data_IF_545708409839
#
_entry.id   IF_545708409839
#
_cell.length_a   1.000
_cell.length_b   1.000
_cell.length_c   1.000
_cell.angle_alpha   90.00
_cell.angle_beta   90.00
_cell.angle_gamma   90.00
#
_symmetry.space_group_name_H-M   'P 1'
#
loop_
_entity.id
_entity.type
_entity.pdbx_description
1 polymer ?
#
# COMPACT_ATOMS: atom_id res chain seq x y z
N UNK A 1 -30.67 -14.52 -31.44
CA UNK A 1 -29.02 -14.09 -31.22
C UNK A 1 -28.63 -12.75 -31.70
N UNK A 2 -29.02 -12.05 -32.96
CA UNK A 2 -28.54 -11.03 -33.42
C UNK A 2 -28.66 -9.89 -32.74
N UNK A 3 -29.73 -9.66 -32.06
CA UNK A 3 -30.39 -8.44 -30.73
C UNK A 3 -29.70 -8.52 -29.86
N UNK A 4 -28.93 -9.89 -29.58
CA UNK A 4 -27.86 -10.52 -28.20
C UNK A 4 -26.68 -9.77 -28.23
N UNK A 5 -26.29 -10.52 -29.62
CA UNK A 5 -25.15 -9.70 -29.74
C UNK A 5 -24.95 -8.35 -30.24
N UNK A 6 -25.67 -7.89 -30.71
CA UNK A 6 -25.85 -6.35 -30.57
C UNK A 6 -25.90 -5.75 -29.41
N UNK A 7 -26.51 -6.25 -28.23
CA UNK A 7 -26.25 -5.56 -27.14
C UNK A 7 -25.31 -5.86 -26.23
N UNK A 8 -24.43 -7.30 -26.62
CA UNK A 8 -23.19 -7.43 -26.12
C UNK A 8 -22.10 -6.34 -26.34
N UNK A 9 -22.57 -6.34 -27.99
CA UNK A 9 -21.01 -5.42 -28.61
C UNK A 9 -21.56 -4.00 -28.83
N UNK A 10 -22.91 -3.45 -28.18
CA UNK A 10 -23.28 -2.12 -28.62
C UNK A 10 -21.90 -1.25 -27.73
N UNK A 11 -21.61 -0.03 -28.71
CA UNK A 11 -21.08 0.63 -28.55
C UNK A 11 -22.31 1.64 -27.22
N UNK A 12 -21.01 1.59 -26.27
CA UNK A 12 -21.58 2.66 -24.98
C UNK A 12 -22.17 3.81 -25.27
N UNK A 13 -23.60 3.82 -24.77
CA UNK A 13 -24.37 5.36 -25.64
C UNK A 13 -23.66 6.45 -24.60
N UNK A 14 -23.30 7.44 -25.06
CA UNK A 14 -22.88 8.42 -24.37
C UNK A 14 -23.52 8.82 -23.08
N UNK A 15 -24.97 9.01 -22.97
CA UNK A 15 -25.32 9.09 -21.79
C UNK A 15 -24.68 7.76 -20.43
N UNK A 16 -24.55 6.52 -21.02
CA UNK A 16 -23.96 5.93 -20.18
C UNK A 16 -22.14 6.16 -20.05
N UNK A 17 -21.87 6.32 -21.06
CA UNK A 17 -20.22 6.75 -20.58
C UNK A 17 -20.06 8.43 -19.65
N UNK A 18 -21.00 8.98 -20.12
CA UNK A 18 -21.33 10.48 -19.09
C UNK A 18 -21.59 9.95 -17.45
N UNK A 19 -22.50 9.27 -17.29
CA UNK A 19 -22.61 8.34 -16.25
C UNK A 19 -21.63 7.80 -15.44
N UNK A 20 -21.13 7.04 -16.08
CA UNK A 20 -19.84 6.37 -15.77
C UNK A 20 -18.58 7.19 -15.30
N UNK A 21 -18.37 8.45 -15.76
CA UNK A 21 -17.96 9.40 -15.27
C UNK A 21 -17.96 10.36 -14.56
N UNK A 22 -19.04 10.43 -13.94
CA UNK A 22 -19.70 11.23 -12.78
C UNK A 22 -20.13 10.25 -11.59
N UNK A 23 -20.12 9.03 -11.96
CA UNK A 23 -20.60 7.96 -10.87
C UNK A 23 -19.27 7.32 -10.48
N UNK A 24 -17.69 7.69 -11.04
CA UNK A 24 -16.72 6.91 -11.06
C UNK A 24 -16.45 7.02 -9.52
N UNK A 25 -15.83 5.44 -9.19
CA UNK A 25 -15.59 4.88 -7.78
C UNK A 25 -14.46 4.77 -8.11
N UNK A 26 -13.19 5.10 -6.96
CA UNK A 26 -11.70 4.04 -6.88
C UNK A 26 -12.34 2.53 -6.18
N UNK A 27 -11.37 1.62 -7.60
CA UNK A 27 -11.55 0.51 -6.62
C UNK A 27 -10.29 0.29 -6.25
N UNK A 28 -10.51 -0.59 -4.74
CA UNK A 28 -9.85 -0.87 -3.83
C UNK A 28 -8.38 -2.06 -4.71
N UNK A 29 -7.77 -1.25 -4.51
CA UNK A 29 -6.44 -2.41 -5.30
C UNK A 29 -5.89 -1.98 -6.60
N UNK A 30 -6.58 -1.25 -7.37
CA UNK A 30 -6.00 -0.16 -8.43
C UNK A 30 -4.76 0.85 -8.17
N UNK A 31 -4.23 1.16 -9.05
CA UNK A 31 -3.24 2.26 -9.21
C UNK A 31 -4.14 3.66 -9.50
N UNK A 32 -3.15 4.54 -9.08
CA UNK A 32 -3.90 5.83 -9.59
C UNK A 32 -3.45 5.90 -11.18
N UNK A 33 -2.43 5.55 -12.01
CA UNK A 33 -2.24 5.20 -13.38
C UNK A 33 -3.60 4.50 -14.58
N UNK A 34 -3.77 3.23 -13.63
CA UNK A 34 -4.91 2.42 -14.29
C UNK A 34 -6.02 3.44 -13.89
N UNK A 35 -6.35 3.70 -12.85
CA UNK A 35 -7.55 4.47 -12.60
C UNK A 35 -8.01 6.18 -14.15
N UNK A 36 -6.47 6.49 -13.51
CA UNK A 36 -6.70 7.94 -14.88
C UNK A 36 -6.76 7.22 -16.26
N UNK A 37 -6.11 5.87 -16.43
CA UNK A 37 -6.28 5.37 -17.80
C UNK A 37 -7.96 4.94 -18.30
N UNK A 38 -8.48 4.52 -17.28
CA UNK A 38 -10.29 3.80 -17.43
C UNK A 38 -10.75 5.27 -18.03
N UNK A 39 -10.38 6.20 -16.81
CA UNK A 39 -11.34 7.91 -17.01
C UNK A 39 -10.55 8.06 -18.35
N UNK A 40 -9.62 8.14 -19.11
CA UNK A 40 -9.07 8.59 -20.63
C UNK A 40 -10.15 7.52 -21.80
N UNK A 41 -10.06 6.13 -20.79
CA UNK A 41 -10.95 5.00 -22.10
C UNK A 41 -12.70 5.77 -21.84
N UNK A 42 -12.90 5.96 -20.49
CA UNK A 42 -14.58 6.40 -20.90
C UNK A 42 -14.62 7.40 -21.29
N UNK A 43 -13.62 8.66 -21.47
CA UNK A 43 -14.05 10.01 -22.23
C UNK A 43 -13.74 9.29 -24.04
N UNK A 44 -12.77 8.44 -24.01
CA UNK A 44 -12.41 8.46 -25.55
C UNK A 44 -13.45 7.48 -26.26
N UNK A 45 -14.97 6.52 -25.34
CA UNK A 45 -16.10 6.25 -25.84
C UNK A 45 -17.43 7.37 -25.81
N UNK A 46 -17.21 8.04 -24.72
CA UNK A 46 -17.92 9.15 -25.23
C UNK A 46 -17.84 10.33 -26.39
N UNK A 47 -16.53 10.45 -26.49
CA UNK A 47 -16.20 11.39 -27.81
C UNK A 47 -16.81 10.31 -28.88
N UNK A 48 -16.41 9.10 -28.96
CA UNK A 48 -17.04 7.96 -30.01
C UNK A 48 -18.59 8.25 -30.46
N UNK A 49 -18.98 8.33 -29.52
CA UNK A 49 -20.86 7.90 -29.34
C UNK A 49 -21.06 9.61 -29.65
N UNK A 50 -20.97 10.70 -29.06
CA UNK A 50 -21.35 11.92 -29.41
C UNK A 50 -20.14 13.05 -29.61
N UNK A 51 -20.36 13.24 -31.00
CA UNK A 51 -19.12 14.85 -31.40
C UNK A 51 -19.48 15.94 -30.69
N UNK A 52 -20.72 15.95 -30.22
CA UNK A 52 -20.66 17.39 -29.47
C UNK A 52 -20.00 17.05 -28.16
N UNK A 53 -19.72 16.07 -27.40
CA UNK A 53 -19.10 15.74 -26.37
C UNK A 53 -17.19 16.21 -26.76
N UNK A 54 -17.15 16.56 -27.79
CA UNK A 54 -15.52 16.52 -27.77
C UNK A 54 -14.68 17.65 -27.12
N UNK A 55 -15.20 18.88 -27.04
CA UNK A 55 -14.68 19.58 -25.71
C UNK A 55 -15.91 19.39 -23.98
N UNK A 56 -16.36 18.18 -24.12
CA UNK A 56 -16.36 18.15 -22.52
C UNK A 56 -15.71 17.23 -21.90
N UNK A 57 -15.25 17.31 -20.93
CA UNK A 57 -14.22 16.73 -19.89
C UNK A 57 -13.23 17.09 -20.23
N UNK A 58 -12.49 18.26 -20.28
CA UNK A 58 -11.18 19.11 -20.31
C UNK A 58 -10.34 18.04 -19.09
N UNK A 59 -9.42 17.95 -19.20
CA UNK A 59 -8.09 17.06 -18.34
C UNK A 59 -8.12 17.50 -17.12
N UNK A 60 -8.30 19.20 -17.00
CA UNK A 60 -8.66 19.76 -15.41
C UNK A 60 -10.19 18.94 -14.77
N UNK A 61 -11.01 18.56 -15.49
CA UNK A 61 -12.34 18.28 -15.16
C UNK A 61 -12.18 16.76 -15.33
N UNK A 62 -11.21 16.01 -15.78
CA UNK A 62 -11.17 14.55 -15.23
C UNK A 62 -10.24 14.22 -14.14
N UNK A 63 -9.12 15.30 -13.77
CA UNK A 63 -8.55 15.32 -12.84
C UNK A 63 -9.77 15.47 -11.68
N UNK A 64 -10.40 16.54 -11.47
CA UNK A 64 -11.26 16.83 -10.88
C UNK A 64 -12.43 15.66 -10.25
N UNK A 65 -12.73 14.55 -11.20
CA UNK A 65 -13.66 13.63 -11.20
C UNK A 65 -12.67 12.43 -10.45
N UNK A 66 -11.22 12.37 -10.63
CA UNK A 66 -10.38 11.39 -10.35
C UNK A 66 -9.82 11.86 -9.19
N UNK A 67 -9.60 13.02 -8.64
CA UNK A 67 -9.17 13.55 -7.14
C UNK A 67 -10.55 13.44 -6.49
N UNK A 68 -12.02 13.70 -6.53
CA UNK A 68 -13.15 13.41 -5.73
C UNK A 68 -13.50 11.33 -5.46
N UNK A 69 -12.75 10.59 -6.77
CA UNK A 69 -13.30 9.60 -6.24
C UNK A 69 -11.72 8.78 -5.56
N UNK A 70 -10.89 9.39 -5.38
CA UNK A 70 -9.79 8.71 -4.81
C UNK A 70 -10.00 8.59 -3.20
N UNK A 71 -9.79 7.57 -2.80
CA UNK A 71 -10.20 7.34 -1.21
C UNK A 71 -9.34 8.24 -0.23
N UNK A 72 -10.35 8.31 0.86
CA UNK A 72 -9.62 9.48 1.71
C UNK A 72 -8.26 9.73 2.32
N UNK A 73 -7.78 8.84 2.22
CA UNK A 73 -6.38 8.49 2.08
C UNK A 73 -5.65 9.75 1.58
N UNK A 74 -5.86 9.95 0.72
CA UNK A 74 -5.32 11.18 -0.64
C UNK A 74 -5.95 12.13 -0.18
N UNK A 75 -6.29 12.65 0.74
CA UNK A 75 -7.38 13.79 0.87
C UNK A 75 -5.76 15.14 1.50
N UNK A 76 -5.36 14.54 2.36
CA UNK A 76 -3.92 15.11 2.84
C UNK A 76 -3.20 16.03 1.13
N UNK A 77 -2.70 14.81 0.31
CA UNK A 77 -2.26 15.38 -0.88
C UNK A 77 -2.79 16.00 -1.84
N UNK A 78 -4.09 15.75 -1.95
CA UNK A 78 -4.78 16.89 -2.37
C UNK A 78 -5.06 18.02 -1.96
N UNK A 79 -5.11 18.59 -0.63
CA UNK A 79 -4.88 19.85 0.21
C UNK A 79 -3.94 20.39 -0.69
N UNK A 80 -3.23 19.75 -0.05
CA UNK A 80 -1.35 20.34 -0.35
C UNK A 80 -1.03 20.62 -2.18
N UNK A 81 -1.59 19.62 -2.88
CA UNK A 81 -1.57 19.62 -4.59
C UNK A 81 -2.76 21.33 -4.95
N UNK A 82 -3.78 21.18 -3.82
CA UNK A 82 -4.52 22.44 -4.44
C UNK A 82 -3.98 23.78 -3.77
N UNK A 83 -3.18 23.70 -2.65
CA UNK A 83 -2.98 25.16 -2.30
C UNK A 83 -1.87 25.72 -3.15
N UNK A 84 -1.25 24.79 -3.80
CA UNK A 84 -0.22 24.50 -4.58
C UNK A 84 -0.54 24.87 -6.13
N UNK A 85 -1.68 25.90 -6.41
CA UNK A 85 -2.65 26.40 -7.79
C UNK A 85 -1.74 26.19 -9.22
N UNK A 86 -0.12 26.87 -9.16
CA UNK A 86 0.22 26.13 -10.69
C UNK A 86 0.82 25.41 -10.81
N UNK A 87 0.39 24.14 -10.73
CA UNK A 87 1.31 23.00 -11.00
C UNK A 87 -0.24 22.48 -12.40
N UNK A 88 0.75 21.59 -13.41
CA UNK A 88 0.67 20.89 -14.22
C UNK A 88 -0.33 19.51 -14.18
N UNK A 89 -1.61 19.49 -14.88
CA UNK A 89 -2.63 18.30 -14.93
C UNK A 89 -1.08 16.68 -14.31
N UNK A 90 -0.42 17.01 -15.30
CA UNK A 90 0.26 16.15 -15.16
C UNK A 90 1.97 15.63 -13.82
N UNK A 91 1.93 16.99 -13.63
CA UNK A 91 2.58 17.11 -12.34
C UNK A 91 1.64 16.58 -10.90
N UNK A 92 0.34 16.60 -10.93
CA UNK A 92 -0.71 16.73 -9.87
C UNK A 92 -0.62 14.91 -10.00
N UNK A 93 -0.56 14.55 -11.05
CA UNK A 93 -0.51 12.59 -11.34
C UNK A 93 0.49 12.41 -10.44
N UNK A 94 1.72 12.79 -10.93
CA UNK A 94 3.15 12.37 -10.23
C UNK A 94 3.29 12.50 -8.75
N UNK A 95 2.57 13.86 -8.12
CA UNK A 95 2.23 13.80 -6.44
C UNK A 95 1.77 12.48 -6.21
N UNK A 96 0.25 12.35 -7.01
CA UNK A 96 0.14 11.13 -6.36
C UNK A 96 0.09 9.97 -6.29
N UNK A 97 1.00 9.36 -7.62
CA UNK A 97 2.01 8.54 -7.64
C UNK A 97 3.08 8.34 -6.67
N UNK A 98 3.84 9.55 -6.74
CA UNK A 98 4.63 9.30 -5.33
C UNK A 98 4.34 9.41 -4.06
N UNK A 99 3.12 9.51 -3.69
CA UNK A 99 2.11 9.42 -2.43
C UNK A 99 1.76 7.66 -2.22
N UNK A 100 1.45 7.07 -3.51
CA UNK A 100 1.10 5.70 -3.04
C UNK A 100 2.46 4.77 -3.32
N UNK A 101 3.59 5.27 -3.70
CA UNK A 101 4.73 4.26 -3.82
C UNK A 101 5.48 4.66 -2.64
N UNK A 102 5.30 5.84 -1.49
CA UNK A 102 5.37 5.64 -0.18
C UNK A 102 4.75 5.14 0.61
N UNK A 103 3.19 4.83 0.35
CA UNK A 103 2.32 4.07 1.14
C UNK A 103 2.90 2.66 0.81
N UNK A 104 3.53 2.44 0.19
CA UNK A 104 3.50 1.07 -0.54
C UNK A 104 4.91 0.84 0.29
N UNK A 105 5.96 1.73 0.39
CA UNK A 105 7.44 1.44 1.08
C UNK A 105 7.11 1.88 2.24
N UNK A 106 5.81 2.28 2.79
CA UNK A 106 6.24 2.18 4.12
C UNK A 106 5.49 0.94 5.20
N UNK A 107 4.45 0.05 4.14
CA UNK A 107 3.75 -0.83 4.95
C UNK A 107 5.12 -2.21 4.51
N UNK A 108 5.74 -1.79 3.69
CA UNK A 108 6.43 -3.25 3.39
C UNK A 108 8.23 -3.17 4.57
N UNK A 109 8.10 -1.48 4.73
CA UNK A 109 9.24 -1.30 6.04
C UNK A 109 8.66 -2.06 7.29
N UNK A 110 7.18 -1.46 7.58
CA UNK A 110 6.55 -2.17 8.45
C UNK A 110 6.52 -3.56 8.91
N UNK A 111 6.24 -4.55 7.37
CA UNK A 111 6.28 -5.77 7.62
C UNK A 111 8.11 -6.44 7.79
N UNK A 112 8.80 -5.70 7.07
CA UNK A 112 10.19 -5.96 7.32
C UNK A 112 11.01 -5.83 9.02
N UNK A 113 10.21 -4.84 9.90
CA UNK A 113 10.61 -4.29 11.08
C UNK A 113 9.82 -5.37 12.00
N UNK A 114 9.18 -6.02 11.66
CA UNK A 114 7.86 -7.05 12.48
C UNK A 114 9.11 -8.41 12.50
N UNK A 115 9.82 -8.85 10.84
CA UNK A 115 10.61 -9.81 10.90
C UNK A 115 11.57 -9.94 11.78
N UNK A 116 12.46 -8.44 11.94
CA UNK A 116 13.68 -8.28 12.64
C UNK A 116 13.08 -8.38 14.23
N UNK A 117 12.20 -8.31 14.42
CA UNK A 117 11.69 -8.48 16.15
C UNK A 117 11.47 -10.20 16.24
N UNK A 118 10.79 -10.81 15.10
CA UNK A 118 10.69 -12.15 15.87
C UNK A 118 11.61 -13.18 15.57
N UNK A 119 12.71 -12.37 14.83
CA UNK A 119 14.20 -13.73 15.36
C UNK A 119 14.92 -12.60 16.30
N UNK A 120 14.97 -13.02 17.00
CA UNK A 120 15.40 -13.25 19.16
C UNK A 120 16.95 -13.19 18.38
N UNK A 121 17.21 -11.91 18.07
CA UNK A 121 19.05 -12.12 17.75
C UNK A 121 20.12 -12.54 19.19
N UNK A 122 20.24 -14.05 18.72
CA UNK A 122 21.45 -14.81 19.27
C UNK A 122 22.59 -14.22 18.91
N UNK A 123 23.32 -13.23 20.14
CA UNK A 123 25.04 -12.81 19.46
C UNK A 123 26.16 -14.17 19.17
N UNK A 124 26.91 -13.83 18.23
CA UNK A 124 27.53 -15.34 17.93
C UNK A 124 28.62 -15.02 19.22
N UNK A 125 28.44 -16.51 20.29
CA UNK A 125 29.59 -16.42 21.13
C UNK A 125 30.50 -16.42 20.42
N UNK A 126 31.54 -15.71 21.08
CA UNK A 126 32.80 -15.91 20.70
C UNK A 126 33.48 -17.17 20.98
N UNK A 127 33.91 -17.87 20.60
CA UNK A 127 34.74 -19.22 20.77
C UNK A 127 36.26 -19.00 20.92
N UNK A 128 36.42 -18.54 22.02
CA UNK A 128 38.13 -19.08 22.86
C UNK A 128 38.28 -20.78 22.92
N UNK A 129 39.09 -21.13 22.20
CA UNK A 129 39.57 -22.67 22.28
C UNK A 129 40.49 -22.46 23.51
N UNK A 130 40.42 -23.31 24.76
CA UNK A 130 41.46 -23.71 24.85
C UNK A 130 41.21 -24.87 25.95
N UNK A 131 41.10 -26.49 26.31
CA UNK A 131 42.01 -27.28 26.85
C UNK A 131 41.11 -27.52 28.13
N UNK A 132 39.93 -27.95 28.33
CA UNK A 132 40.31 -29.44 29.12
C UNK A 132 39.28 -30.70 29.47
N UNK A 133 39.26 -31.81 29.03
CA UNK A 133 38.73 -32.74 28.94
C UNK A 133 38.60 -33.45 30.48
N UNK A 134 37.29 -33.60 31.20
CA UNK A 134 37.24 -33.82 32.17
C UNK A 134 35.32 -34.04 32.27
N UNK A 135 35.08 -35.24 31.56
CA UNK A 135 33.79 -36.06 32.34
C UNK A 135 33.10 -35.23 33.13
N UNK A 136 31.76 -35.57 32.95
CA UNK A 136 30.53 -35.97 34.01
C UNK A 136 29.62 -34.89 34.56
N UNK A 137 28.50 -34.46 33.88
CA UNK A 137 26.86 -34.74 34.56
C UNK A 137 26.72 -32.82 35.14
N UNK A 138 26.10 -32.03 33.88
CA UNK A 138 25.56 -30.88 34.22
C UNK A 138 24.74 -30.27 35.37
N UNK A 139 25.02 -29.48 35.50
CA UNK A 139 24.43 -28.38 36.48
C UNK A 139 23.56 -27.29 36.16
N UNK A 140 23.76 -26.79 35.22
CA UNK A 140 22.71 -25.89 34.82
C UNK A 140 21.51 -25.91 34.85
N UNK A 141 20.88 -26.85 35.15
CA UNK A 141 19.50 -26.82 35.72
C UNK A 141 19.27 -26.70 37.48
N UNK A 142 20.32 -26.18 38.19
CA UNK A 142 20.19 -25.78 39.69
C UNK A 142 19.19 -24.37 39.92
N UNK A 143 18.32 -24.58 40.72
CA UNK A 143 17.18 -24.00 40.60
C UNK A 143 17.49 -22.12 41.41
N UNK A 144 17.33 -21.27 41.40
CA UNK A 144 17.39 -20.33 42.21
C UNK A 144 16.78 -20.50 43.60
N UNK A 145 17.58 -19.93 44.64
CA UNK A 145 17.58 -20.24 46.18
C UNK A 145 16.48 -19.51 46.01
N UNK A 146 15.58 -19.68 46.96
CA UNK A 146 14.19 -18.56 47.15
C UNK A 146 14.74 -17.53 48.39
N UNK A 147 15.39 -17.87 49.12
CA UNK A 147 16.44 -16.58 50.18
C UNK A 147 17.23 -15.70 49.83
N UNK A 148 17.95 -15.79 48.92
CA UNK A 148 19.01 -14.92 48.50
C UNK A 148 19.06 -14.95 46.89
N UNK A 149 17.78 -15.45 46.39
CA UNK A 149 18.06 -15.58 45.00
C UNK A 149 19.59 -15.90 44.02
N UNK A 150 20.34 -16.12 44.27
CA UNK A 150 21.37 -16.99 44.28
C UNK A 150 21.19 -18.21 43.88
N UNK A 151 22.44 -18.73 42.34
CA UNK A 151 21.93 -20.30 41.76
C UNK A 151 22.73 -21.30 42.37
N UNK A 152 22.04 -21.64 43.47
CA UNK A 152 22.49 -23.23 44.02
C UNK A 152 21.50 -23.89 44.70
N UNK A 153 21.72 -24.78 45.50
CA UNK A 153 20.49 -25.82 45.62
C UNK A 153 20.27 -25.16 47.31
N UNK A 154 18.81 -24.75 47.50
CA UNK A 154 18.78 -24.16 48.64
C UNK A 154 19.77 -25.18 49.94
N UNK A 155 19.77 -26.08 50.27
CA UNK A 155 20.87 -26.43 50.74
C UNK A 155 22.16 -25.96 51.30
N UNK A 156 22.79 -25.35 50.37
CA UNK A 156 24.17 -24.91 49.65
C UNK A 156 24.19 -23.44 50.13
N UNK A 157 22.86 -22.66 50.46
CA UNK A 157 23.09 -21.75 51.14
C UNK A 157 23.76 -21.35 52.42
N UNK A 158 24.60 -20.48 52.58
CA UNK A 158 25.58 -19.83 53.40
C UNK A 158 24.34 -18.96 54.84
#
# INVERSE_FOLDING_TARGET
LWAYLQMKYSQIDATTANIKIQTFTFVEGTTVTEVWEKLKDYRRKLRAADTNAKSAYNHWALLLVLVRSLPKSFATTIDTISARGNLTVEDKLKYLEEKESRARNEDEQAHAAIRVRSDEYTPPHRRRHSSDFERSKSPRNKPKCYLCDERYWMRDCP
#
